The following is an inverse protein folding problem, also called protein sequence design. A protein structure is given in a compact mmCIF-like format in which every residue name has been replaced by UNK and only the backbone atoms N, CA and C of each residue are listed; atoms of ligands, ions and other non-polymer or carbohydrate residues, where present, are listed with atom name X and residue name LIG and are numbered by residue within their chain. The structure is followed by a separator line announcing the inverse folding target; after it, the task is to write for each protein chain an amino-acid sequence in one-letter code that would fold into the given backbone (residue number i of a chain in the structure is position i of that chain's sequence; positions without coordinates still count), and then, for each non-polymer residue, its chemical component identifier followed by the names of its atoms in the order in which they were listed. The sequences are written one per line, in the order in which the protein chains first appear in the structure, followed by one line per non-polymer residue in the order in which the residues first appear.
data_IF_424482263136
#
_entry.id   IF_424482263136
#
_cell.length_a   1.000
_cell.length_b   1.000
_cell.length_c   1.000
_cell.angle_alpha   90.00
_cell.angle_beta   90.00
_cell.angle_gamma   90.00
#
_symmetry.space_group_name_H-M   'P 1'
#
loop_
_entity.id
_entity.type
_entity.pdbx_description
1 polymer ?
#
# COMPACT_ATOMS: atom_id res chain seq x y z
N UNK A 1 -24.21 -10.50 -24.99
CA UNK A 1 -23.74 -9.87 -23.63
C UNK A 1 -23.46 -8.40 -24.10
N UNK A 2 -24.03 -7.34 -23.05
CA UNK A 2 -23.82 -5.94 -23.44
C UNK A 2 -22.73 -5.74 -22.03
N UNK A 3 -21.86 -4.06 -22.84
CA UNK A 3 -20.97 -3.79 -21.61
C UNK A 3 -21.23 -3.64 -20.19
N UNK A 4 -22.65 -3.40 -19.97
CA UNK A 4 -23.45 -3.01 -18.81
C UNK A 4 -23.26 -4.36 -17.65
N UNK A 5 -23.61 -5.44 -18.49
CA UNK A 5 -23.67 -6.80 -17.62
C UNK A 5 -22.02 -7.38 -17.42
N UNK A 6 -21.60 -6.70 -17.82
CA UNK A 6 -19.63 -7.37 -17.68
C UNK A 6 -19.62 -6.59 -16.17
N UNK A 7 -19.77 -5.12 -16.40
CA UNK A 7 -19.32 -3.77 -15.03
C UNK A 7 -20.21 -4.11 -14.07
N UNK A 8 -21.66 -4.92 -14.05
CA UNK A 8 -22.15 -5.77 -12.86
C UNK A 8 -21.63 -6.46 -12.35
N UNK A 9 -21.06 -7.76 -13.26
CA UNK A 9 -20.35 -8.97 -12.78
C UNK A 9 -19.26 -8.69 -11.96
N UNK A 10 -18.12 -7.59 -12.44
CA UNK A 10 -17.30 -7.22 -11.66
C UNK A 10 -17.80 -6.22 -10.08
N UNK A 11 -18.58 -5.95 -10.15
CA UNK A 11 -19.18 -4.84 -9.12
C UNK A 11 -19.83 -5.55 -8.41
N UNK A 12 -20.45 -6.90 -8.32
CA UNK A 12 -20.76 -7.76 -7.84
C UNK A 12 -19.81 -8.81 -6.64
N UNK A 13 -18.99 -9.17 -7.73
CA UNK A 13 -17.62 -9.97 -7.38
C UNK A 13 -16.67 -9.13 -5.96
N UNK A 14 -16.27 -7.94 -6.59
CA UNK A 14 -15.98 -7.39 -5.60
C UNK A 14 -16.38 -6.79 -4.59
N UNK A 15 -18.29 -6.93 -4.18
CA UNK A 15 -18.37 -6.53 -3.58
C UNK A 15 -18.66 -7.85 -2.57
N UNK A 16 -19.02 -9.06 -3.19
CA UNK A 16 -18.99 -10.43 -2.66
C UNK A 16 -17.64 -10.56 -1.67
N UNK A 17 -16.25 -10.34 -2.34
CA UNK A 17 -15.39 -10.85 -1.47
C UNK A 17 -14.69 -10.01 -0.53
N UNK A 18 -15.05 -8.39 -0.42
CA UNK A 18 -15.10 -7.72 0.44
C UNK A 18 -16.10 -7.97 1.57
N UNK A 19 -17.49 -8.53 0.98
CA UNK A 19 -18.35 -9.19 2.67
C UNK A 19 -17.59 -10.29 3.12
N UNK A 20 -16.82 -11.50 2.19
CA UNK A 20 -16.25 -12.97 2.99
C UNK A 20 -14.96 -11.76 3.51
N UNK A 21 -14.12 -11.42 3.19
CA UNK A 21 -13.35 -10.87 4.17
C UNK A 21 -13.59 -10.42 5.11
N UNK A 22 -14.41 -9.01 5.59
CA UNK A 22 -14.75 -8.63 6.81
C UNK A 22 -15.44 -9.77 7.72
N UNK A 23 -16.33 -10.79 7.31
CA UNK A 23 -16.85 -12.29 7.80
C UNK A 23 -15.45 -12.75 8.82
N UNK A 24 -14.47 -12.37 7.78
CA UNK A 24 -13.40 -13.31 8.35
C UNK A 24 -12.44 -12.69 9.31
N UNK A 25 -12.56 -11.49 9.38
CA UNK A 25 -11.49 -10.39 10.32
C UNK A 25 -12.73 -10.27 11.34
N UNK A 26 -13.96 -10.45 11.85
CA UNK A 26 -14.91 -10.80 12.71
C UNK A 26 -14.33 -11.93 13.32
N UNK A 27 -14.11 -13.21 12.67
CA UNK A 27 -14.28 -14.28 13.46
C UNK A 27 -12.84 -14.84 13.98
N UNK A 28 -12.16 -13.98 13.59
CA UNK A 28 -10.59 -14.09 14.22
C UNK A 28 -10.34 -13.53 16.04
N UNK A 29 -11.88 -12.98 16.97
CA UNK A 29 -11.72 -12.33 17.72
C UNK A 29 -12.21 -13.22 18.82
N UNK A 30 -11.99 -14.61 19.04
CA UNK A 30 -11.80 -15.74 19.68
C UNK A 30 -11.15 -16.79 20.14
N UNK A 31 -9.90 -16.28 20.41
CA UNK A 31 -9.36 -16.69 21.12
C UNK A 31 -8.01 -16.24 22.50
N UNK A 32 -9.11 -16.55 23.98
CA UNK A 32 -8.70 -16.81 25.09
C UNK A 32 -7.36 -16.15 25.33
N UNK A 33 -7.35 -15.56 26.68
CA UNK A 33 -6.47 -15.62 27.41
C UNK A 33 -4.98 -14.18 27.32
N UNK A 34 -5.69 -12.86 27.66
CA UNK A 34 -4.99 -12.31 29.12
C UNK A 34 -5.54 -10.64 28.99
N UNK A 35 -5.68 -10.17 29.83
CA UNK A 35 -6.10 -8.87 29.85
C UNK A 35 -4.75 -7.98 30.85
N UNK A 36 -3.92 -7.46 29.93
CA UNK A 36 -3.11 -6.27 30.42
C UNK A 36 -3.82 -5.34 29.27
N UNK A 37 -3.40 -4.08 30.19
CA UNK A 37 -3.99 -2.55 29.49
C UNK A 37 -3.12 -3.19 27.60
N UNK A 38 -4.36 -3.79 26.65
CA UNK A 38 -4.18 -3.29 25.30
C UNK A 38 -4.01 -2.31 24.97
N UNK A 39 -2.54 -1.86 25.05
CA UNK A 39 -2.13 -0.90 24.15
C UNK A 39 -2.34 -0.69 22.40
N UNK A 40 -3.57 -0.17 21.74
CA UNK A 40 -3.85 0.06 20.86
C UNK A 40 -2.53 0.23 20.29
N UNK A 41 -1.85 -0.74 19.02
CA UNK A 41 -0.95 -0.53 18.93
C UNK A 41 -0.31 0.60 18.08
N UNK A 42 0.44 1.65 18.42
CA UNK A 42 0.23 2.85 18.63
C UNK A 42 0.72 2.89 17.50
N UNK A 43 0.35 3.27 16.05
CA UNK A 43 1.01 3.22 14.63
C UNK A 43 2.17 3.84 15.13
N UNK A 44 3.17 3.03 14.55
CA UNK A 44 4.51 3.38 14.82
C UNK A 44 5.36 3.95 13.96
N UNK A 45 4.81 5.42 14.18
CA UNK A 45 5.49 6.77 13.16
C UNK A 45 6.68 6.31 12.64
N UNK A 46 6.59 5.76 11.83
CA UNK A 46 7.72 4.92 10.62
C UNK A 46 8.70 6.30 9.84
N UNK A 47 9.70 6.49 9.96
CA UNK A 47 10.43 7.45 10.19
C UNK A 47 11.07 7.18 8.48
N UNK A 48 11.54 8.61 7.72
CA UNK A 48 12.06 8.34 6.78
C UNK A 48 13.33 7.12 6.73
N UNK A 49 14.01 7.58 7.76
CA UNK A 49 15.40 6.99 8.25
C UNK A 49 15.09 4.92 7.90
N UNK A 50 13.88 4.60 8.70
CA UNK A 50 13.16 3.33 8.48
C UNK A 50 12.72 3.25 6.92
N UNK A 51 12.66 4.05 6.40
CA UNK A 51 12.06 3.75 5.29
C UNK A 51 13.15 3.49 4.14
N UNK A 52 14.32 4.34 4.18
CA UNK A 52 15.48 4.35 3.63
C UNK A 52 16.42 2.89 3.92
N UNK A 53 16.35 2.67 5.25
CA UNK A 53 16.99 1.20 6.04
C UNK A 53 16.28 0.07 5.26
N UNK A 54 15.42 0.08 4.29
CA UNK A 54 14.47 -1.14 3.81
C UNK A 54 15.32 -1.30 2.29
N UNK A 55 15.94 -0.29 1.58
CA UNK A 55 16.31 0.03 0.96
C UNK A 55 15.33 -0.32 -0.91
N UNK A 56 14.98 0.91 -0.82
CA UNK A 56 13.54 1.56 -1.34
C UNK A 56 13.80 0.95 -2.82
N UNK A 57 13.18 0.46 -4.02
CA UNK A 57 13.87 0.57 -4.88
C UNK A 57 13.88 2.26 -5.62
N UNK A 58 14.74 2.10 -6.34
CA UNK A 58 14.81 3.64 -7.39
C UNK A 58 14.03 3.63 -8.57
N UNK A 59 13.63 4.27 -8.87
CA UNK A 59 12.68 4.67 -10.49
C UNK A 59 13.20 5.73 -11.55
N UNK A 60 13.99 5.79 -11.92
CA UNK A 60 14.43 6.40 -12.86
C UNK A 60 13.72 7.30 -14.14
N UNK A 61 12.60 6.40 -14.81
CA UNK A 61 11.46 6.89 -15.64
C UNK A 61 11.57 5.79 -16.95
N UNK A 62 12.81 5.84 -16.80
CA UNK A 62 13.69 4.45 -18.15
C UNK A 62 13.06 3.37 -18.58
N UNK A 63 12.51 2.51 -17.63
CA UNK A 63 12.15 1.27 -17.59
C UNK A 63 10.32 1.00 -17.70
N UNK A 64 10.15 1.95 -18.36
CA UNK A 64 8.71 1.97 -19.06
C UNK A 64 7.89 1.28 -17.78
N UNK A 65 6.54 0.88 -18.35
CA UNK A 65 4.76 0.81 -17.52
C UNK A 65 5.85 -0.77 -16.82
N UNK A 66 6.85 -1.41 -17.21
CA UNK A 66 7.17 -2.72 -16.38
C UNK A 66 8.09 -2.09 -14.91
N UNK A 67 8.88 -1.10 -15.41
CA UNK A 67 9.61 -0.68 -14.55
C UNK A 67 8.50 0.30 -13.30
N UNK A 68 7.47 1.03 -13.77
CA UNK A 68 7.04 1.91 -13.04
C UNK A 68 6.13 0.64 -12.22
N UNK A 69 5.64 -0.68 -12.38
CA UNK A 69 4.78 -1.33 -11.84
C UNK A 69 5.50 -2.11 -10.54
N UNK A 70 6.83 -2.46 -11.10
CA UNK A 70 7.59 -3.16 -9.99
C UNK A 70 8.32 -2.20 -8.81
N UNK A 71 8.30 -0.71 -9.52
CA UNK A 71 8.36 0.25 -8.28
C UNK A 71 7.64 0.44 -7.43
N UNK A 72 6.28 0.30 -7.90
CA UNK A 72 5.16 0.42 -6.96
C UNK A 72 5.10 -1.24 -5.74
N UNK A 73 5.47 -2.47 -6.47
CA UNK A 73 5.26 -3.58 -5.61
C UNK A 73 6.36 -3.27 -4.92
N UNK A 74 7.22 -3.16 -4.71
CA UNK A 74 8.55 -3.05 -4.22
C UNK A 74 8.26 -1.91 -2.98
N UNK A 75 7.54 -0.74 -3.06
CA UNK A 75 7.08 0.30 -2.27
C UNK A 75 6.21 -0.20 -1.52
N UNK A 76 5.20 -0.64 -1.91
CA UNK A 76 3.97 -1.70 -1.17
C UNK A 76 4.64 -2.47 -0.46
N UNK A 77 5.12 -3.05 -0.48
CA UNK A 77 5.88 -4.64 0.55
C UNK A 77 6.54 -3.79 1.40
N UNK A 78 7.23 -2.40 1.24
CA UNK A 78 8.36 -1.80 2.23
C UNK A 78 6.87 -1.37 3.34
N UNK A 79 5.74 -0.95 3.13
CA UNK A 79 4.87 0.09 3.25
C UNK A 79 3.72 -0.74 3.95
N UNK A 80 3.94 -2.11 3.55
CA UNK A 80 3.21 -2.97 4.52
C UNK A 80 3.42 -4.08 5.70
N UNK A 81 5.45 -4.25 5.32
CA UNK A 81 6.09 -4.51 7.02
C UNK A 81 5.76 -3.59 7.46
N UNK A 82 5.48 -2.27 7.60
CA UNK A 82 5.97 -1.21 8.86
C UNK A 82 4.57 -0.78 8.74
N UNK A 83 3.95 -0.92 10.12
CA UNK A 83 2.79 0.12 10.29
C UNK A 83 2.44 2.04 10.20
N UNK A 84 2.74 2.04 8.72
CA UNK A 84 3.25 3.44 8.17
C UNK A 84 1.71 4.03 8.26
N UNK A 85 1.85 5.23 8.61
CA UNK A 85 1.05 6.52 8.20
C UNK A 85 0.71 6.95 7.32
N UNK A 86 -0.89 6.92 6.72
CA UNK A 86 -0.80 6.89 5.22
C UNK A 86 -0.68 8.46 4.30
N UNK A 87 -0.23 9.25 5.44
CA UNK A 87 -0.02 10.67 5.19
C UNK A 87 1.69 10.77 5.35
N UNK A 88 2.34 10.29 5.19
CA UNK A 88 3.90 9.76 4.86
C UNK A 88 4.14 9.25 3.60
N UNK A 89 3.19 8.24 3.02
CA UNK A 89 3.71 7.21 2.14
C UNK A 89 4.19 7.98 1.00
N UNK A 90 3.42 8.95 0.05
CA UNK A 90 3.58 9.86 -0.96
C UNK A 90 5.08 10.73 -0.44
N UNK A 91 5.07 11.49 0.49
CA UNK A 91 6.45 12.18 1.07
C UNK A 91 7.61 11.32 0.68
N UNK A 92 7.72 10.12 1.46
CA UNK A 92 8.81 9.12 1.39
C UNK A 92 9.08 8.35 -0.27
N UNK A 93 8.26 8.22 -0.63
CA UNK A 93 8.14 7.36 -2.61
C UNK A 93 8.58 8.69 -2.96
N UNK A 94 8.52 10.08 -2.99
CA UNK A 94 8.89 11.05 -3.62
C UNK A 94 10.85 10.97 -3.69
N UNK A 95 11.34 10.63 -2.61
CA UNK A 95 12.58 10.37 -1.91
C UNK A 95 13.01 8.96 -3.02
N UNK A 96 12.58 8.29 -3.57
CA UNK A 96 12.72 6.90 -4.57
C UNK A 96 12.82 7.49 -6.38
N UNK A 97 12.28 8.63 -6.75
CA UNK A 97 12.33 8.83 -7.69
C UNK A 97 13.36 9.85 -7.93
N UNK A 98 14.01 9.75 -9.23
CA UNK A 98 15.22 10.27 -10.32
C UNK A 98 15.58 10.45 -11.16
N UNK A 99 16.29 11.22 -11.66
CA UNK A 99 16.45 11.45 -13.27
C UNK A 99 14.92 12.01 -13.91
N UNK A 100 14.68 11.65 -14.82
CA UNK A 100 13.24 11.91 -15.45
C UNK A 100 12.06 11.79 -14.68
N UNK A 101 12.22 10.52 -14.24
CA UNK A 101 10.99 10.46 -13.01
C UNK A 101 10.91 11.37 -12.00
N UNK A 102 11.82 12.15 -11.58
CA UNK A 102 11.94 12.94 -10.41
C UNK A 102 11.60 14.42 -11.03
N UNK A 103 12.31 14.61 -12.78
CA UNK A 103 12.11 15.76 -13.06
C UNK A 103 10.56 15.98 -13.90
N UNK A 104 9.48 14.66 -13.91
CA UNK A 104 8.34 14.51 -14.47
C UNK A 104 7.47 14.83 -13.15
N UNK A 105 8.16 14.56 -12.04
CA UNK A 105 6.85 14.75 -10.73
C UNK A 105 7.41 16.18 -10.25
N UNK A 106 7.95 16.97 -10.70
CA UNK A 106 8.04 18.25 -10.17
C UNK A 106 7.94 19.10 -10.96
N UNK A 107 7.59 18.74 -12.36
CA UNK A 107 6.76 19.59 -13.35
C UNK A 107 5.37 19.49 -13.42
N UNK A 108 4.90 18.54 -12.93
CA UNK A 108 3.31 18.21 -13.23
C UNK A 108 2.77 17.99 -11.30
N UNK A 109 3.60 17.86 -9.96
CA UNK A 109 2.68 17.49 -8.95
C UNK A 109 2.66 18.92 -8.25
#
# INVERSE_FOLDING_TARGET
MTHATIRKLVVDSVAATLKAQAATLANTDNTNRNSGPRETPVARKCTYKEFMSCQPFYFNGTKGAIGLICWFERTESVFSRSNYVEKNKVKFTIGTLTEEALFWWNSFA
#
